data_IF_865656189885
#
_entry.id   IF_865656189885
#
_cell.length_a   1.000
_cell.length_b   1.000
_cell.length_c   1.000
_cell.angle_alpha   90.00
_cell.angle_beta   90.00
_cell.angle_gamma   90.00
#
_symmetry.space_group_name_H-M   'P 1'
#
loop_
_entity.id
_entity.type
_entity.pdbx_description
1 polymer ?
#
# COMPACT_ATOMS: atom_id res chain seq x y z
N UNK A 1 -12.05 20.91 -30.30
CA UNK A 1 -10.86 19.95 -30.75
C UNK A 1 -9.45 20.31 -29.77
N UNK A 2 -9.47 19.90 -28.51
CA UNK A 2 -7.83 20.32 -27.85
C UNK A 2 -7.47 19.40 -27.32
N UNK A 3 -6.31 18.79 -27.93
CA UNK A 3 -5.62 17.83 -27.03
C UNK A 3 -4.71 18.02 -26.17
N UNK A 4 -5.71 17.61 -24.74
CA UNK A 4 -4.71 17.75 -23.66
C UNK A 4 -3.25 17.79 -23.72
N UNK A 5 -2.17 18.52 -23.41
CA UNK A 5 -1.11 17.72 -23.53
C UNK A 5 -0.48 16.74 -22.88
N UNK A 6 -0.03 15.74 -23.61
CA UNK A 6 0.72 14.41 -22.78
C UNK A 6 2.12 15.39 -22.47
N UNK A 7 1.77 14.93 -21.36
CA UNK A 7 3.18 15.21 -20.16
C UNK A 7 4.34 13.91 -20.87
N UNK A 8 4.93 14.09 -21.83
CA UNK A 8 5.88 12.87 -21.97
C UNK A 8 6.85 12.99 -20.86
N UNK A 9 7.13 12.21 -19.91
CA UNK A 9 8.12 12.26 -18.52
C UNK A 9 9.63 11.41 -19.03
N UNK A 10 10.61 12.38 -19.81
CA UNK A 10 11.33 11.51 -19.96
C UNK A 10 12.62 10.29 -19.47
N UNK A 11 11.76 10.59 -17.88
CA UNK A 11 12.55 9.30 -17.25
C UNK A 11 11.18 8.61 -16.10
N UNK A 12 10.93 7.44 -16.30
CA UNK A 12 9.70 6.74 -15.84
C UNK A 12 10.21 7.62 -14.21
N UNK A 13 9.26 8.07 -13.75
CA UNK A 13 8.83 9.00 -12.64
C UNK A 13 8.79 7.54 -11.48
N UNK A 14 8.76 7.10 -11.53
CA UNK A 14 8.82 5.38 -10.44
C UNK A 14 9.45 4.62 -11.09
N UNK A 15 10.73 4.05 -11.05
CA UNK A 15 11.44 2.75 -11.99
C UNK A 15 11.05 1.48 -10.94
N UNK A 16 10.38 1.49 -9.68
CA UNK A 16 10.33 0.17 -9.02
C UNK A 16 8.44 0.02 -9.03
N UNK A 17 8.07 1.07 -9.53
CA UNK A 17 6.32 0.81 -9.87
C UNK A 17 5.93 -0.65 -10.09
N UNK A 18 6.81 -1.26 -10.97
CA UNK A 18 6.45 -3.08 -11.01
C UNK A 18 6.68 -3.87 -9.80
N UNK A 19 7.36 -3.34 -9.03
CA UNK A 19 7.52 -3.97 -7.49
C UNK A 19 5.95 -3.86 -6.77
N UNK A 20 5.44 -3.00 -6.87
CA UNK A 20 4.23 -2.85 -6.23
C UNK A 20 2.48 -3.50 -6.54
N UNK A 21 2.23 -4.15 -5.25
CA UNK A 21 1.06 -4.23 -5.53
C UNK A 21 -0.33 -3.46 -5.97
N UNK A 22 -1.05 -4.46 -7.35
CA UNK A 22 -1.63 -3.40 -8.01
C UNK A 22 -3.29 -4.33 -7.41
N UNK A 23 -3.78 -4.05 -6.57
CA UNK A 23 -5.37 -3.83 -6.07
C UNK A 23 -5.57 -5.18 -5.47
N UNK A 24 -4.96 -5.52 -4.62
CA UNK A 24 -4.94 -7.00 -3.78
C UNK A 24 -6.19 -7.57 -3.24
N UNK A 25 -7.04 -6.65 -3.25
CA UNK A 25 -8.52 -6.62 -2.39
C UNK A 25 -9.33 -6.98 -3.33
N UNK A 26 -10.32 -8.46 -2.86
CA UNK A 26 -11.26 -9.11 -3.59
C UNK A 26 -12.50 -8.02 -3.59
N UNK A 27 -12.96 -7.46 -4.62
CA UNK A 27 -14.66 -7.04 -3.84
C UNK A 27 -14.41 -5.68 -3.48
N UNK A 28 -15.52 -6.06 -2.02
CA UNK A 28 -15.75 -4.31 -1.10
C UNK A 28 -14.34 -4.45 -0.35
N UNK A 29 -13.09 -4.66 -0.41
CA UNK A 29 -11.91 -4.64 0.27
C UNK A 29 -12.15 -6.03 1.13
N UNK A 30 -11.26 -7.18 0.86
CA UNK A 30 -11.48 -8.60 2.55
C UNK A 30 -11.56 -8.13 3.36
N UNK A 31 -11.38 -9.23 4.08
CA UNK A 31 -11.78 -9.24 5.67
C UNK A 31 -10.69 -8.35 5.85
N UNK A 32 -11.37 -7.05 7.28
CA UNK A 32 -10.67 -6.10 7.93
C UNK A 32 -9.68 -5.43 7.30
N UNK A 33 -10.31 -5.13 6.31
CA UNK A 33 -10.15 -3.45 5.63
C UNK A 33 -11.47 -2.88 5.20
N UNK A 34 -11.46 -1.72 5.32
CA UNK A 34 -12.36 -0.79 4.99
C UNK A 34 -12.09 -0.03 3.46
N UNK A 35 -13.51 0.00 3.00
CA UNK A 35 -13.48 0.86 1.41
C UNK A 35 -13.15 2.04 1.65
N UNK A 36 -12.53 2.82 1.12
CA UNK A 36 -12.05 4.22 1.31
C UNK A 36 -11.54 5.01 -0.20
N UNK A 37 -12.08 5.90 0.20
CA UNK A 37 -11.31 6.83 -1.40
C UNK A 37 -10.07 7.17 -2.02
N UNK A 38 -9.52 6.86 -1.12
CA UNK A 38 -8.21 7.18 -1.32
C UNK A 38 -7.40 6.40 -0.46
N UNK A 39 -7.35 5.22 -0.66
CA UNK A 39 -6.23 4.41 0.66
C UNK A 39 -4.64 4.71 0.10
N UNK A 40 -3.87 4.94 1.25
CA UNK A 40 -2.60 5.58 1.00
C UNK A 40 -1.73 4.16 0.20
N UNK A 41 -0.38 4.96 -0.33
CA UNK A 41 0.46 3.47 -0.94
C UNK A 41 1.42 2.81 0.15
N UNK A 42 1.26 3.24 1.50
CA UNK A 42 1.88 2.82 2.13
C UNK A 42 1.60 2.08 3.29
N UNK A 43 0.89 1.51 3.24
CA UNK A 43 0.38 0.47 4.66
C UNK A 43 1.27 0.42 5.67
N UNK A 44 0.84 -0.22 6.22
CA UNK A 44 1.81 -0.88 7.69
C UNK A 44 1.68 -2.32 7.46
N UNK A 45 2.75 -2.74 7.52
CA UNK A 45 2.91 -4.24 7.32
C UNK A 45 3.87 -5.14 8.17
N UNK A 46 4.18 -6.24 8.25
CA UNK A 46 4.24 -7.18 9.88
C UNK A 46 5.95 -6.55 9.87
N UNK A 47 6.07 -6.16 8.53
CA UNK A 47 8.08 -6.25 8.52
C UNK A 47 8.28 -4.49 8.68
N UNK A 48 6.91 -3.59 8.20
CA UNK A 48 7.45 -2.45 8.02
C UNK A 48 6.73 -1.19 8.11
N UNK A 49 6.91 -0.21 8.90
CA UNK A 49 6.36 0.87 9.53
C UNK A 49 7.02 2.12 8.78
N UNK A 50 6.54 2.59 7.77
CA UNK A 50 6.67 3.71 7.30
C UNK A 50 6.72 5.19 8.27
N UNK A 51 7.78 6.08 8.02
CA UNK A 51 7.65 7.02 9.07
C UNK A 51 7.05 8.26 8.06
N UNK A 52 7.25 8.26 7.00
CA UNK A 52 6.68 9.40 6.15
C UNK A 52 5.85 8.47 4.83
N UNK A 53 4.72 8.97 4.25
CA UNK A 53 4.23 8.66 3.25
C UNK A 53 3.93 9.42 2.23
N UNK A 54 4.50 9.16 0.98
CA UNK A 54 3.80 10.07 0.10
C UNK A 54 2.28 10.94 -0.37
N UNK A 55 1.59 11.53 -0.68
CA UNK A 55 0.09 11.79 -0.92
C UNK A 55 -0.22 10.90 -1.58
N UNK A 56 0.18 10.06 -2.28
CA UNK A 56 -0.63 9.23 -3.27
C UNK A 56 -1.98 8.28 -2.95
N UNK A 57 -2.68 8.34 -4.04
CA UNK A 57 -3.74 7.39 -3.54
C UNK A 57 -3.29 5.76 -4.28
N UNK A 58 -3.25 4.88 -3.37
CA UNK A 58 -3.21 3.83 -4.22
C UNK A 58 -4.67 3.06 -3.88
N UNK A 59 -4.67 2.13 -3.23
CA UNK A 59 -5.59 1.01 -3.70
C UNK A 59 -7.10 1.38 -3.11
N UNK A 60 -8.59 1.54 -2.91
CA UNK A 60 -9.26 2.03 -2.32
C UNK A 60 -9.73 1.09 -1.28
N UNK A 61 -8.57 0.49 -0.70
CA UNK A 61 -8.84 -0.10 0.81
C UNK A 61 -7.73 0.30 1.52
N UNK A 62 -8.20 -0.03 3.07
CA UNK A 62 -7.55 0.27 4.33
C UNK A 62 -7.66 -0.75 5.05
N UNK A 63 -6.63 -1.36 5.74
CA UNK A 63 -6.43 -2.02 6.88
C UNK A 63 -7.25 -1.30 7.88
N UNK A 64 -8.28 -2.13 8.64
CA UNK A 64 -8.85 -1.69 10.02
C UNK A 64 -8.58 -1.13 11.29
N UNK A 65 -7.91 -0.22 12.07
CA UNK A 65 -7.45 -0.10 13.21
C UNK A 65 -7.55 -1.30 14.15
N UNK A 66 -5.73 -1.55 13.90
CA UNK A 66 -5.22 -2.98 14.61
C UNK A 66 -4.78 -3.81 13.83
N UNK A 67 -4.93 -3.86 12.76
CA UNK A 67 -4.70 -4.43 11.41
C UNK A 67 -3.41 -3.98 11.03
N UNK A 68 -2.69 -5.18 10.12
CA UNK A 68 -1.98 -4.68 9.42
C UNK A 68 -1.30 -5.36 8.32
N UNK A 69 -1.10 -4.93 6.44
CA UNK A 69 -1.48 -6.04 5.82
C UNK A 69 -0.13 -6.62 5.39
N UNK A 70 -0.56 -7.96 5.65
CA UNK A 70 0.24 -8.62 5.19
C UNK A 70 0.76 -9.28 4.08
N UNK A 71 1.83 -9.01 3.33
CA UNK A 71 2.26 -8.78 1.73
C UNK A 71 2.15 -9.92 1.28
N UNK A 72 2.77 -11.39 2.13
CA UNK A 72 3.01 -12.59 1.30
C UNK A 72 1.45 -13.21 1.27
N UNK A 73 0.63 -12.82 2.43
CA UNK A 73 -1.13 -13.20 2.26
C UNK A 73 -2.13 -12.17 1.70
N UNK A 74 -1.71 -11.12 1.26
CA UNK A 74 -2.59 -10.26 0.27
C UNK A 74 -3.62 -9.89 1.08
N UNK A 75 -3.95 -9.75 2.21
CA UNK A 75 -4.89 -9.41 3.40
C UNK A 75 -4.65 -9.00 4.62
N UNK A 76 -5.55 -8.29 5.33
CA UNK A 76 -4.85 -7.47 6.42
C UNK A 76 -5.30 -8.44 7.64
N UNK A 77 -4.45 -8.48 8.67
CA UNK A 77 -4.14 -9.65 9.71
C UNK A 77 -3.88 -8.65 10.93
N UNK A 78 -4.29 -9.41 12.21
CA UNK A 78 -4.01 -8.80 13.20
C UNK A 78 -2.63 -8.50 13.46
N UNK A 79 -1.80 -7.32 14.08
CA UNK A 79 -0.41 -7.08 14.50
C UNK A 79 -0.72 -8.47 15.46
N UNK A 80 -1.05 -8.74 16.51
CA UNK A 80 -0.38 -10.00 16.77
C UNK A 80 -0.33 -11.24 16.37
N UNK A 81 -0.93 -11.46 15.07
CA UNK A 81 -0.95 -12.47 14.22
C UNK A 81 0.19 -12.37 13.26
N UNK A 82 1.17 -11.57 13.56
CA UNK A 82 2.38 -11.56 12.63
C UNK A 82 3.68 -12.31 13.59
N UNK A 83 3.90 -12.87 12.22
CA UNK A 83 5.27 -13.67 12.98
C UNK A 83 5.91 -13.52 14.40
N UNK A 84 6.27 -14.11 15.64
CA UNK A 84 7.28 -14.10 16.07
C UNK A 84 8.59 -13.53 16.08
N UNK A 85 8.70 -13.87 15.29
CA UNK A 85 10.47 -13.72 14.58
C UNK A 85 10.48 -12.23 13.62
N UNK A 86 9.28 -11.82 13.05
CA UNK A 86 9.41 -10.65 12.51
C UNK A 86 9.50 -9.52 13.30
N UNK A 87 10.31 -8.79 13.68
CA UNK A 87 10.63 -7.24 14.15
C UNK A 87 10.29 -6.52 13.50
N UNK A 88 9.28 -5.76 13.19
CA UNK A 88 8.56 -4.55 12.47
C UNK A 88 10.10 -3.65 12.43
N UNK A 89 10.23 -3.21 11.35
CA UNK A 89 11.40 -1.76 11.28
C UNK A 89 10.49 -0.98 10.87
N UNK A 90 11.06 0.63 11.90
CA UNK A 90 10.34 1.70 11.04
C UNK A 90 11.40 1.87 10.19
N UNK A 91 10.72 2.62 9.08
CA UNK A 91 11.90 3.19 7.73
C UNK A 91 10.94 4.30 7.29
N UNK A 92 11.93 5.15 6.54
CA UNK A 92 11.63 6.10 5.74
C UNK A 92 10.48 6.45 5.14
N UNK A 93 10.23 5.70 4.38
CA UNK A 93 8.81 5.10 3.28
C UNK A 93 9.26 3.70 2.83
N UNK A 94 7.96 3.17 2.98
CA UNK A 94 8.15 1.97 2.24
C UNK A 94 6.56 1.34 1.35
N UNK A 95 6.91 1.91 0.45
CA UNK A 95 5.58 1.76 -0.47
C UNK A 95 4.85 0.16 -1.05
N UNK A 96 4.06 0.07 -0.64
CA UNK A 96 3.54 -1.63 -0.77
C UNK A 96 2.70 -1.14 -2.21
N UNK A 97 1.48 -0.28 -2.27
CA UNK A 97 0.73 -0.65 -3.39
C UNK A 97 1.04 1.22 -4.45
N UNK A 98 0.54 0.18 -5.55
CA UNK A 98 0.86 1.03 -6.75
C UNK A 98 0.33 2.11 -6.78
#
# INVERSE_FOLDING_TARGET
MEMSDVLVHDAIPDPDRDKYIWNPFPGFCGPNATMVRCGGVCPETCLFKSLSCPTHCGVPCQCKPGYVFEVSLLLCILRSDCSPHNKQQKVASHRVFQ
#
